data_IF_539274949965
#
_entry.id   IF_539274949965
#
_cell.length_a   1.000
_cell.length_b   1.000
_cell.length_c   1.000
_cell.angle_alpha   90.00
_cell.angle_beta   90.00
_cell.angle_gamma   90.00
#
_symmetry.space_group_name_H-M   'P 1'
#
loop_
_entity.id
_entity.type
_entity.pdbx_description
1 polymer ?
#
# COMPACT_ATOMS: atom_id res chain seq x y z
N UNK A 1 -22.42 18.96 -51.90
CA UNK A 1 -21.10 18.14 -51.19
C UNK A 1 -21.02 17.19 -50.58
N UNK A 2 -21.01 16.03 -50.22
CA UNK A 2 -21.08 14.91 -49.60
C UNK A 2 -19.84 14.95 -48.73
N UNK A 3 -20.30 14.63 -47.73
CA UNK A 3 -18.96 14.28 -46.41
C UNK A 3 -18.60 12.89 -46.05
N UNK A 4 -17.72 12.36 -46.41
CA UNK A 4 -17.35 10.96 -45.81
C UNK A 4 -17.70 10.91 -44.20
N UNK A 5 -17.77 9.67 -43.91
CA UNK A 5 -17.73 9.50 -42.71
C UNK A 5 -16.43 8.69 -42.58
N UNK A 6 -16.18 8.80 -41.01
CA UNK A 6 -15.14 8.53 -40.40
C UNK A 6 -14.94 6.67 -40.15
N UNK A 7 -13.24 6.77 -40.51
CA UNK A 7 -12.96 5.70 -40.73
C UNK A 7 -13.10 4.23 -39.42
N UNK A 8 -13.59 2.87 -39.60
CA UNK A 8 -13.88 1.89 -37.98
C UNK A 8 -12.51 1.55 -38.22
N UNK A 9 -11.79 1.60 -37.23
CA UNK A 9 -10.66 0.82 -36.89
C UNK A 9 -11.17 -0.83 -36.58
N UNK A 10 -10.08 -1.41 -36.41
CA UNK A 10 -9.88 -3.03 -36.96
C UNK A 10 -11.27 -3.47 -35.35
N UNK A 11 -11.98 -3.71 -35.96
CA UNK A 11 -12.79 -5.02 -34.90
C UNK A 11 -12.26 -6.56 -35.08
N UNK A 12 -11.83 -7.07 -34.22
CA UNK A 12 -11.90 -8.17 -34.22
C UNK A 12 -12.94 -9.43 -34.73
N UNK A 13 -12.95 -9.90 -35.63
CA UNK A 13 -14.82 -10.67 -35.90
C UNK A 13 -14.56 -12.28 -35.28
N UNK A 14 -15.51 -12.15 -34.26
CA UNK A 14 -15.53 -13.42 -33.92
C UNK A 14 -16.56 -14.07 -34.31
N UNK A 15 -15.93 -15.08 -35.01
CA UNK A 15 -16.55 -16.36 -36.05
C UNK A 15 -17.17 -17.50 -34.67
N UNK A 16 -18.30 -17.44 -34.75
CA UNK A 16 -19.16 -18.52 -34.17
C UNK A 16 -19.23 -19.73 -34.73
N UNK A 17 -18.43 -20.96 -33.85
CA UNK A 17 -18.45 -22.51 -34.99
C UNK A 17 -18.90 -23.35 -33.55
N UNK A 18 -20.06 -23.62 -33.87
CA UNK A 18 -20.84 -24.58 -33.37
C UNK A 18 -20.41 -25.94 -33.22
N UNK A 19 -21.05 -26.95 -32.66
CA UNK A 19 -20.31 -28.44 -32.94
C UNK A 19 -21.35 -29.18 -33.64
N UNK A 20 -20.87 -30.04 -34.51
CA UNK A 20 -21.51 -30.99 -35.55
C UNK A 20 -20.88 -32.06 -36.32
N UNK A 21 -20.89 -33.48 -36.37
CA UNK A 21 -20.17 -34.42 -36.58
C UNK A 21 -20.36 -34.30 -38.32
N UNK A 22 -19.25 -35.25 -39.22
CA UNK A 22 -19.33 -34.97 -40.90
C UNK A 22 -20.18 -35.87 -41.28
N UNK A 23 -20.90 -35.49 -42.77
CA UNK A 23 -19.72 -36.67 -44.13
C UNK A 23 -19.62 -35.58 -44.77
N UNK A 24 -18.88 -36.62 -45.59
CA UNK A 24 -17.50 -36.63 -46.97
C UNK A 24 -18.41 -35.49 -48.09
N UNK A 25 -17.16 -34.85 -48.46
CA UNK A 25 -16.93 -35.19 -50.10
C UNK A 25 -15.87 -33.89 -50.51
N UNK A 26 -14.84 -34.32 -50.67
CA UNK A 26 -14.08 -32.54 -51.28
C UNK A 26 -13.82 -31.97 -52.55
N UNK A 27 -13.10 -31.10 -52.68
CA UNK A 27 -11.96 -30.13 -53.48
C UNK A 27 -10.80 -29.56 -53.61
N UNK A 28 -10.20 -29.55 -54.65
CA UNK A 28 -8.65 -29.45 -54.68
C UNK A 28 -8.32 -28.24 -54.09
N UNK A 29 -6.91 -28.37 -53.59
CA UNK A 29 -6.12 -27.01 -52.43
C UNK A 29 -5.88 -26.26 -53.77
N UNK A 30 -5.88 -24.81 -53.41
CA UNK A 30 -5.60 -23.47 -54.10
C UNK A 30 -4.51 -23.07 -53.11
N UNK A 31 -3.54 -22.47 -53.34
CA UNK A 31 -1.53 -22.57 -53.18
C UNK A 31 -1.47 -21.21 -52.13
N UNK A 32 -0.11 -22.48 -51.46
CA UNK A 32 0.16 -22.35 -50.19
C UNK A 32 1.08 -20.64 -49.80
N UNK A 33 -0.40 -19.55 -48.89
CA UNK A 33 0.35 -18.58 -49.08
C UNK A 33 1.15 -19.05 -47.47
N UNK A 34 1.80 -18.24 -47.20
CA UNK A 34 2.87 -18.41 -46.03
C UNK A 34 1.77 -18.62 -44.69
N UNK A 35 2.14 -19.43 -43.86
CA UNK A 35 1.10 -19.70 -43.02
C UNK A 35 1.93 -17.98 -41.84
N UNK A 36 1.70 -17.16 -42.21
CA UNK A 36 1.91 -16.31 -40.60
C UNK A 36 1.21 -16.88 -39.26
N UNK A 37 2.45 -17.28 -39.06
CA UNK A 37 1.91 -18.31 -37.63
C UNK A 37 0.93 -16.86 -36.72
N UNK A 38 -0.46 -17.38 -36.63
CA UNK A 38 -1.30 -16.76 -36.38
C UNK A 38 -1.59 -16.92 -34.75
N UNK A 39 -0.51 -17.34 -33.87
CA UNK A 39 -0.52 -17.15 -32.56
C UNK A 39 -1.67 -16.70 -32.12
N UNK A 40 -2.46 -17.71 -31.59
CA UNK A 40 -3.62 -16.92 -31.00
C UNK A 40 -3.48 -16.63 -29.48
N UNK A 41 -3.64 -15.10 -29.45
CA UNK A 41 -2.89 -14.59 -27.93
C UNK A 41 -3.29 -15.01 -26.83
N UNK A 42 -3.67 -16.62 -26.96
CA UNK A 42 -3.55 -17.76 -25.93
C UNK A 42 -2.84 -18.86 -26.08
N UNK A 43 -2.04 -18.97 -27.23
CA UNK A 43 -1.40 -19.97 -27.53
C UNK A 43 -0.04 -19.71 -26.90
N UNK A 44 0.26 -19.77 -25.49
CA UNK A 44 1.31 -20.04 -24.56
C UNK A 44 0.29 -19.80 -23.15
N UNK A 45 1.36 -20.77 -22.52
CA UNK A 45 0.99 -21.43 -20.94
C UNK A 45 0.96 -20.35 -20.33
N UNK A 46 0.82 -18.90 -20.65
CA UNK A 46 0.78 -17.74 -20.13
C UNK A 46 -0.67 -17.24 -18.88
N UNK A 47 -2.11 -18.22 -19.45
CA UNK A 47 -2.91 -18.17 -18.99
C UNK A 47 -3.58 -19.63 -18.02
N UNK A 48 -2.88 -20.40 -18.15
CA UNK A 48 -2.96 -21.98 -17.35
C UNK A 48 -2.71 -21.03 -15.69
N UNK A 49 -4.18 -21.28 -14.48
CA UNK A 49 -4.27 -20.97 -13.52
C UNK A 49 -2.67 -22.27 -13.10
N UNK A 50 -2.00 -21.31 -12.19
CA UNK A 50 -0.93 -22.13 -11.55
C UNK A 50 -1.76 -22.64 -10.75
N UNK A 51 -2.10 -23.94 -10.22
CA UNK A 51 -2.43 -24.52 -8.87
C UNK A 51 -1.67 -24.54 -7.91
N UNK A 52 -0.87 -24.45 -8.05
CA UNK A 52 0.78 -23.77 -6.69
C UNK A 52 0.48 -23.15 -6.25
N UNK A 53 0.67 -22.72 -4.98
CA UNK A 53 1.06 -21.91 -4.04
C UNK A 53 2.71 -21.23 -3.78
N UNK A 54 2.35 -19.78 -4.86
CA UNK A 54 3.84 -19.40 -5.09
C UNK A 54 4.23 -18.75 -3.29
N UNK A 55 5.85 -19.02 -2.89
CA UNK A 55 6.47 -19.05 -2.28
C UNK A 55 5.99 -19.12 -0.96
N UNK A 56 5.64 -20.35 -0.52
CA UNK A 56 5.12 -21.04 0.52
C UNK A 56 5.81 -20.67 2.02
N UNK A 57 7.16 -20.83 1.80
CA UNK A 57 7.81 -19.96 2.87
C UNK A 57 7.38 -18.38 3.42
N UNK A 58 7.50 -17.43 2.57
CA UNK A 58 7.28 -16.30 3.13
C UNK A 58 5.81 -16.27 3.64
N UNK A 59 4.93 -16.93 3.05
CA UNK A 59 3.66 -17.65 3.21
C UNK A 59 3.62 -17.72 5.10
N UNK A 60 4.49 -18.44 5.22
CA UNK A 60 4.39 -19.58 6.43
C UNK A 60 5.39 -18.22 6.89
N UNK A 61 6.17 -17.23 7.05
CA UNK A 61 6.97 -16.03 7.92
C UNK A 61 6.01 -14.93 7.91
N UNK A 62 4.78 -14.97 7.40
CA UNK A 62 4.00 -13.97 7.11
C UNK A 62 2.37 -14.47 8.19
N UNK A 63 2.12 -15.58 8.06
CA UNK A 63 1.20 -16.11 8.50
C UNK A 63 1.52 -17.16 10.14
N UNK A 64 2.19 -18.01 9.42
CA UNK A 64 1.98 -19.28 10.60
C UNK A 64 3.43 -19.74 11.09
N UNK A 65 4.71 -18.97 11.94
CA UNK A 65 5.17 -19.75 12.50
C UNK A 65 5.29 -20.76 13.49
N UNK A 66 4.59 -22.04 13.55
CA UNK A 66 4.29 -23.05 14.96
C UNK A 66 5.05 -24.21 14.35
N UNK A 67 6.66 -24.36 14.66
CA UNK A 67 7.04 -25.64 14.66
C UNK A 67 7.67 -25.85 16.32
N UNK A 68 7.60 -26.75 16.73
CA UNK A 68 8.07 -26.97 17.77
C UNK A 68 9.05 -27.13 18.42
N UNK A 69 10.13 -26.79 18.48
CA UNK A 69 11.86 -26.93 18.74
C UNK A 69 12.05 -26.83 20.85
N UNK A 70 12.19 -28.47 20.93
CA UNK A 70 12.22 -28.27 22.03
C UNK A 70 13.70 -27.96 22.62
N UNK A 71 13.60 -27.22 23.30
CA UNK A 71 15.17 -26.95 24.95
C UNK A 71 15.62 -25.46 23.99
N UNK A 72 16.13 -24.38 24.81
CA UNK A 72 16.52 -24.59 26.33
C UNK A 72 15.52 -23.11 26.84
N UNK A 73 16.22 -22.69 28.05
CA UNK A 73 15.77 -22.09 29.33
C UNK A 73 15.65 -20.66 28.71
N UNK A 74 15.10 -19.98 29.86
CA UNK A 74 15.75 -18.26 29.96
C UNK A 74 15.26 -16.60 29.42
N UNK A 75 14.40 -16.46 29.13
CA UNK A 75 14.02 -14.85 28.99
C UNK A 75 14.01 -14.86 27.66
N UNK A 76 12.83 -14.87 26.52
CA UNK A 76 12.30 -14.06 25.81
C UNK A 76 10.96 -14.70 25.37
N UNK A 77 9.87 -14.21 25.17
CA UNK A 77 8.72 -15.20 25.00
C UNK A 77 8.23 -15.19 23.45
N UNK A 78 9.52 -14.34 22.62
CA UNK A 78 9.42 -14.28 21.17
C UNK A 78 10.05 -14.82 20.16
N UNK A 79 10.41 -16.18 20.28
CA UNK A 79 11.03 -16.67 19.23
C UNK A 79 10.81 -17.51 18.32
N UNK A 80 9.17 -17.75 18.25
CA UNK A 80 8.69 -18.71 17.07
C UNK A 80 7.14 -18.35 17.10
N UNK A 81 7.11 -17.41 16.87
CA UNK A 81 5.67 -17.05 16.31
C UNK A 81 5.60 -16.41 15.08
N UNK A 82 5.10 -16.42 13.82
CA UNK A 82 4.64 -15.79 12.67
C UNK A 82 4.05 -13.94 13.20
N UNK A 83 4.86 -13.34 12.06
CA UNK A 83 4.68 -11.93 12.04
C UNK A 83 3.14 -11.15 12.90
N UNK A 84 2.39 -11.66 12.12
CA UNK A 84 1.07 -11.31 12.64
C UNK A 84 0.61 -11.94 13.82
N UNK A 85 0.94 -12.99 14.40
CA UNK A 85 0.84 -14.11 15.61
C UNK A 85 1.38 -13.36 17.11
N UNK A 86 2.87 -12.68 16.19
CA UNK A 86 3.74 -12.07 17.17
C UNK A 86 2.93 -11.14 17.20
N UNK A 87 2.60 -9.47 16.54
CA UNK A 87 1.77 -8.89 16.65
C UNK A 87 0.60 -8.78 17.53
N UNK A 88 -0.12 -10.19 17.27
CA UNK A 88 -1.36 -9.92 17.85
C UNK A 88 -1.41 -10.61 19.26
N UNK A 89 -0.40 -11.38 19.80
CA UNK A 89 0.04 -12.31 21.26
C UNK A 89 0.21 -11.04 21.58
N UNK A 90 1.72 -10.10 21.47
CA UNK A 90 2.05 -8.69 22.09
C UNK A 90 1.13 -7.83 22.30
N UNK A 91 0.08 -7.49 21.45
CA UNK A 91 -1.01 -6.47 21.84
C UNK A 91 -1.87 -7.14 22.82
N UNK A 92 -2.31 -8.86 22.68
CA UNK A 92 -3.11 -9.01 23.69
C UNK A 92 -2.76 -8.97 25.02
N UNK A 93 -1.13 -9.13 25.51
CA UNK A 93 -0.68 -9.31 26.49
C UNK A 93 -0.51 -7.82 26.85
N UNK A 94 -0.01 -6.88 26.02
CA UNK A 94 -0.18 -5.51 26.84
C UNK A 94 -1.49 -4.87 26.90
N UNK A 95 -1.96 -5.28 26.10
CA UNK A 95 -3.84 -4.27 26.30
C UNK A 95 -4.35 -4.70 27.62
N UNK A 96 -4.40 -6.64 27.71
CA UNK A 96 -5.14 -7.12 28.76
C UNK A 96 -4.40 -6.52 30.58
N UNK A 97 -3.37 -6.67 30.18
CA UNK A 97 -2.18 -5.62 31.07
C UNK A 97 -2.72 -4.42 31.32
N UNK A 98 -2.88 -3.54 30.42
CA UNK A 98 -3.40 -1.91 30.72
C UNK A 98 -4.55 -1.74 31.36
N UNK A 99 -5.65 -2.71 30.18
CA UNK A 99 -6.70 -3.31 31.48
C UNK A 99 -7.25 -3.12 32.64
N UNK A 100 -6.33 -4.10 32.83
CA UNK A 100 -6.32 -4.94 34.46
C UNK A 100 -5.51 -3.64 35.28
N UNK A 101 -4.81 -2.54 34.87
CA UNK A 101 -4.35 -1.83 35.82
C UNK A 101 -5.14 -0.47 35.87
N UNK A 102 -6.43 -0.49 35.18
CA UNK A 102 -7.05 0.76 35.20
C UNK A 102 -7.04 1.59 33.96
N UNK A 103 -7.12 1.21 32.99
CA UNK A 103 -7.18 1.75 31.46
C UNK A 103 -6.63 3.49 31.22
N UNK A 104 -7.93 3.48 31.15
CA UNK A 104 -8.27 5.33 30.76
C UNK A 104 -8.90 5.91 31.81
N UNK A 105 -8.08 5.65 33.22
CA UNK A 105 -8.82 6.08 34.52
C UNK A 105 -8.19 7.15 34.66
N UNK A 106 -7.48 8.06 34.11
CA UNK A 106 -6.17 8.85 34.98
C UNK A 106 -6.35 10.64 33.78
N UNK A 107 -6.94 11.20 34.44
CA UNK A 107 -7.33 12.65 33.40
C UNK A 107 -7.05 14.16 34.21
N UNK A 108 -7.22 14.81 33.32
CA UNK A 108 -7.11 16.45 33.92
C UNK A 108 -8.66 16.55 35.13
N UNK A 109 -7.91 16.76 35.91
CA UNK A 109 -8.98 17.25 37.31
C UNK A 109 -10.08 15.57 38.24
N UNK A 110 -9.13 14.75 37.48
CA UNK A 110 -9.72 13.67 38.38
C UNK A 110 -8.28 12.24 39.04
N UNK A 111 -8.79 12.53 40.75
CA UNK A 111 -7.31 11.58 41.54
C UNK A 111 -8.23 10.45 41.42
N UNK A 112 -7.88 9.42 40.58
CA UNK A 112 -8.42 7.78 40.45
C UNK A 112 -8.03 7.36 39.81
N UNK A 113 -6.83 7.22 39.05
CA UNK A 113 -6.25 6.29 37.83
C UNK A 113 -4.55 5.78 39.03
N UNK A 114 -4.30 4.83 38.89
CA UNK A 114 -2.90 4.15 39.30
C UNK A 114 -2.26 4.46 38.05
N UNK A 115 -2.48 5.01 37.36
CA UNK A 115 -1.76 4.73 36.02
C UNK A 115 -1.20 5.90 35.47
N UNK A 116 -1.36 7.18 35.89
CA UNK A 116 -0.93 8.23 35.44
C UNK A 116 0.13 9.01 35.78
N UNK A 117 1.35 9.07 34.84
CA UNK A 117 1.95 10.29 34.03
C UNK A 117 1.33 11.36 33.11
N UNK A 118 1.77 12.61 32.52
CA UNK A 118 0.97 13.56 32.34
C UNK A 118 1.39 12.70 30.63
N UNK A 119 1.59 11.74 29.98
CA UNK A 119 1.77 11.41 28.96
C UNK A 119 0.97 9.86 28.57
N UNK A 120 -0.57 9.96 29.45
CA UNK A 120 -1.38 8.87 29.83
C UNK A 120 -2.74 8.90 29.26
N UNK A 121 -3.11 7.85 28.27
CA UNK A 121 -4.46 7.71 27.62
C UNK A 121 -5.48 8.22 28.09
N UNK A 122 -6.06 9.46 28.02
CA UNK A 122 -7.55 9.97 28.40
C UNK A 122 -8.69 9.17 28.13
N UNK A 123 -9.74 8.72 28.53
CA UNK A 123 -11.03 8.83 27.90
C UNK A 123 -11.52 9.87 26.83
N UNK A 124 -10.46 11.45 26.93
CA UNK A 124 -11.31 12.36 25.83
C UNK A 124 -10.17 11.83 25.00
N UNK A 125 -8.72 11.66 25.20
CA UNK A 125 -7.65 11.41 23.87
C UNK A 125 -8.26 10.08 23.45
N UNK A 126 -8.45 9.28 23.79
CA UNK A 126 -8.86 7.78 23.01
C UNK A 126 -10.52 8.78 22.27
N UNK A 127 -11.40 9.40 22.76
CA UNK A 127 -12.44 10.22 21.82
C UNK A 127 -12.06 10.60 20.74
N UNK A 128 -11.09 11.50 20.74
CA UNK A 128 -10.19 12.29 19.98
C UNK A 128 -9.51 11.58 19.08
N UNK A 129 -8.75 10.54 19.17
CA UNK A 129 -8.21 9.53 18.29
C UNK A 129 -9.28 8.41 17.57
N UNK A 130 -10.26 8.41 18.01
CA UNK A 130 -11.57 7.55 17.22
C UNK A 130 -12.55 8.79 16.30
N UNK A 131 -12.63 10.07 17.03
CA UNK A 131 -12.77 11.47 16.11
C UNK A 131 -12.17 11.43 14.78
N UNK A 132 -10.71 11.51 14.73
CA UNK A 132 -9.89 12.28 14.23
C UNK A 132 -9.68 10.89 13.06
N UNK A 133 -9.54 9.81 13.43
CA UNK A 133 -9.76 8.22 12.53
C UNK A 133 -10.52 8.32 11.74
N UNK A 134 -11.90 8.74 12.29
CA UNK A 134 -13.12 8.76 11.52
C UNK A 134 -13.44 9.54 10.49
N UNK A 135 -12.92 11.02 11.01
CA UNK A 135 -12.80 12.33 9.77
C UNK A 135 -11.87 11.65 9.16
N UNK A 136 -10.69 11.78 9.34
CA UNK A 136 -9.84 11.23 8.67
C UNK A 136 -10.07 10.07 7.61
N UNK A 137 -11.19 8.91 7.50
CA UNK A 137 -12.20 8.11 6.80
C UNK A 137 -12.57 8.55 5.66
N UNK A 138 -13.57 9.63 6.25
CA UNK A 138 -14.62 10.44 5.38
C UNK A 138 -13.54 11.07 4.64
N UNK A 139 -12.73 11.79 4.64
CA UNK A 139 -12.18 12.86 4.13
C UNK A 139 -11.31 12.25 2.96
N UNK A 140 -11.00 10.73 3.51
CA UNK A 140 -10.25 9.87 2.23
C UNK A 140 -11.11 9.75 1.17
N UNK A 141 -12.39 8.69 1.82
CA UNK A 141 -13.34 8.70 1.03
C UNK A 141 -14.03 9.47 0.52
N UNK A 142 -14.24 10.93 0.77
CA UNK A 142 -14.93 12.06 -0.07
C UNK A 142 -13.79 12.39 -1.30
N UNK A 143 -12.12 12.52 -0.67
CA UNK A 143 -11.08 12.62 -1.91
C UNK A 143 -11.45 11.80 -2.86
N UNK A 144 -11.39 10.37 -2.47
CA UNK A 144 -11.96 9.03 -3.37
C UNK A 144 -13.06 9.19 -4.82
N UNK A 145 -14.03 9.91 -4.05
CA UNK A 145 -15.12 10.68 -4.39
C UNK A 145 -14.93 11.67 -5.73
N UNK A 146 -14.53 12.83 -5.19
CA UNK A 146 -13.84 14.04 -5.79
C UNK A 146 -13.04 13.83 -6.99
N UNK A 147 -11.71 13.03 -7.20
CA UNK A 147 -10.53 12.51 -7.62
C UNK A 147 -11.49 11.86 -8.81
N UNK A 148 -12.34 11.20 -8.93
CA UNK A 148 -13.36 10.21 -9.50
C UNK A 148 -14.30 11.45 -10.21
N UNK A 149 -14.93 12.45 -9.59
CA UNK A 149 -15.64 13.29 -9.95
C UNK A 149 -14.80 14.48 -11.55
N UNK A 150 -13.80 14.37 -11.24
CA UNK A 150 -13.37 15.73 -11.92
C UNK A 150 -11.62 15.09 -12.31
N UNK A 151 -11.49 13.66 -12.41
CA UNK A 151 -10.00 13.31 -13.09
C UNK A 151 -8.71 14.79 -14.06
N UNK A 152 -9.81 14.86 -14.79
CA UNK A 152 -9.35 15.98 -16.02
C UNK A 152 -8.55 17.16 -15.26
N UNK A 153 -9.91 17.83 -14.34
CA UNK A 153 -9.23 19.29 -13.76
C UNK A 153 -8.34 18.58 -13.29
N UNK A 154 -8.21 17.44 -12.35
CA UNK A 154 -7.99 17.09 -10.91
C UNK A 154 -6.24 16.94 -11.26
N UNK A 155 -5.96 16.43 -12.41
CA UNK A 155 -4.83 16.36 -12.91
C UNK A 155 -3.74 17.21 -13.34
N UNK A 156 -4.50 18.53 -13.50
CA UNK A 156 -3.93 19.51 -14.21
C UNK A 156 -3.41 20.61 -13.35
N UNK A 157 -5.03 19.97 -11.93
CA UNK A 157 -4.43 21.62 -10.83
C UNK A 157 -3.75 20.34 -9.74
N UNK A 158 -3.30 19.62 -9.40
CA UNK A 158 -2.19 18.80 -8.79
C UNK A 158 -1.06 19.02 -9.58
N UNK A 159 -1.07 19.13 -9.94
CA UNK A 159 0.50 19.05 -11.34
C UNK A 159 1.18 20.86 -11.00
N UNK A 160 0.19 21.76 -11.06
CA UNK A 160 -0.09 23.31 -11.35
C UNK A 160 0.38 23.95 -9.45
N UNK A 161 -0.62 23.10 -8.98
CA UNK A 161 -0.44 22.91 -7.08
C UNK A 161 0.58 22.76 -6.76
N UNK A 162 1.65 21.58 -7.22
CA UNK A 162 2.64 21.15 -6.53
C UNK A 162 3.92 22.01 -7.01
N UNK A 163 4.12 22.79 -8.07
CA UNK A 163 4.93 23.87 -8.53
C UNK A 163 4.66 24.62 -7.98
N UNK A 164 3.22 25.23 -7.24
CA UNK A 164 2.80 26.55 -6.65
C UNK A 164 3.38 26.17 -5.30
N UNK A 165 3.31 25.20 -4.76
CA UNK A 165 3.95 24.86 -3.12
C UNK A 165 5.25 24.63 -3.38
N UNK A 166 5.95 24.16 -3.89
CA UNK A 166 7.31 24.38 -3.61
C UNK A 166 7.75 25.11 -3.97
N UNK A 167 7.76 26.29 -4.66
CA UNK A 167 7.66 27.55 -5.05
C UNK A 167 7.56 28.66 -3.68
N UNK A 168 6.56 28.27 -3.36
CA UNK A 168 5.73 29.39 -2.03
C UNK A 168 6.26 28.75 -0.75
N UNK A 169 6.65 27.19 -0.29
CA UNK A 169 7.81 26.49 0.53
C UNK A 169 9.37 27.56 0.29
N UNK A 170 9.60 27.61 -0.92
CA UNK A 170 11.10 27.89 -1.16
C UNK A 170 10.96 29.53 -0.42
N UNK A 171 10.22 30.01 -1.25
CA UNK A 171 9.92 31.78 -0.78
C UNK A 171 10.17 31.77 0.86
N UNK A 172 9.34 30.69 1.25
CA UNK A 172 9.03 30.89 2.66
C UNK A 172 10.24 30.82 3.14
N UNK A 173 10.60 29.83 3.14
CA UNK A 173 12.66 29.27 4.01
C UNK A 173 13.25 30.42 3.60
N UNK A 174 13.39 31.23 2.73
CA UNK A 174 14.00 32.46 2.31
C UNK A 174 13.74 33.27 3.31
N UNK A 175 12.67 33.26 3.27
CA UNK A 175 12.03 34.76 4.82
C UNK A 175 12.35 34.66 5.88
N UNK A 176 12.43 33.40 6.24
CA UNK A 176 12.96 32.15 7.68
C UNK A 176 14.28 32.22 7.86
N UNK A 177 14.96 32.78 6.94
CA UNK A 177 16.71 32.97 6.81
C UNK A 177 17.09 31.17 7.06
N UNK A 178 16.35 30.16 7.02
CA UNK A 178 16.96 28.96 7.23
C UNK A 178 17.39 28.87 5.59
N UNK A 179 18.96 29.15 5.38
CA UNK A 179 19.87 29.38 3.91
C UNK A 179 19.75 27.78 3.52
N UNK A 180 20.06 26.52 4.41
CA UNK A 180 20.33 25.07 3.89
C UNK A 180 18.78 25.04 2.99
N UNK A 181 17.60 24.72 4.03
CA UNK A 181 16.72 24.71 2.99
C UNK A 181 16.46 25.07 1.64
N UNK A 182 16.30 26.53 1.86
CA UNK A 182 15.93 27.40 0.74
C UNK A 182 16.73 27.06 -0.14
N UNK A 183 18.19 26.64 -0.40
CA UNK A 183 19.18 26.24 -1.65
C UNK A 183 18.18 24.73 -2.00
N UNK A 184 18.19 23.47 -0.76
CA UNK A 184 17.36 22.71 -1.34
C UNK A 184 16.36 22.46 -2.43
N UNK A 185 15.33 23.61 -1.81
CA UNK A 185 13.97 23.58 -2.62
C UNK A 185 13.78 24.83 -3.39
N UNK A 186 14.74 25.27 -3.86
CA UNK A 186 15.26 25.94 -5.02
C UNK A 186 15.80 25.21 -6.18
N UNK A 187 16.33 24.15 -6.00
CA UNK A 187 16.86 23.17 -6.86
C UNK A 187 15.54 22.60 -7.36
N UNK A 188 14.85 21.88 -6.22
CA UNK A 188 13.66 21.02 -6.16
C UNK A 188 12.93 21.97 -7.28
N UNK A 189 12.43 22.93 -6.81
CA UNK A 189 11.29 24.07 -7.16
C UNK A 189 12.21 24.10 -9.08
N UNK A 190 13.03 24.68 -8.97
CA UNK A 190 13.84 24.77 -11.10
C UNK A 190 13.51 23.51 -11.59
N UNK A 191 13.84 22.00 -11.45
CA UNK A 191 13.61 20.80 -11.16
C UNK A 191 12.43 20.23 -11.86
N UNK A 192 11.43 20.92 -11.16
CA UNK A 192 9.90 20.74 -10.68
C UNK A 192 9.34 21.49 -12.03
N UNK A 193 9.35 22.52 -12.30
CA UNK A 193 9.32 23.63 -13.72
C UNK A 193 10.17 22.71 -14.92
N UNK A 194 11.21 22.68 -14.98
CA UNK A 194 11.57 21.98 -15.99
C UNK A 194 10.81 20.12 -16.36
N UNK A 195 10.85 19.54 -15.55
CA UNK A 195 9.72 18.31 -15.85
C UNK A 195 8.44 18.38 -15.90
N UNK A 196 7.49 19.68 -15.64
CA UNK A 196 6.31 20.47 -16.08
C UNK A 196 6.62 20.77 -17.54
N UNK A 197 7.45 21.20 -18.13
CA UNK A 197 7.82 21.66 -19.67
C UNK A 197 8.06 19.79 -20.42
N UNK A 198 8.72 19.19 -19.52
CA UNK A 198 9.13 17.88 -20.25
C UNK A 198 7.33 16.90 -20.47
N UNK A 199 7.11 16.87 -19.94
CA UNK A 199 5.62 16.38 -19.21
C UNK A 199 4.61 16.65 -19.84
N UNK A 200 4.47 18.11 -20.27
CA UNK A 200 3.07 18.70 -21.33
C UNK A 200 2.82 17.55 -22.58
N UNK A 201 3.55 17.21 -23.16
CA UNK A 201 3.07 16.56 -24.16
C UNK A 201 2.49 15.28 -24.12
N UNK A 202 2.56 14.47 -22.89
CA UNK A 202 2.30 13.42 -22.63
C UNK A 202 1.08 13.19 -21.65
N UNK A 203 0.39 14.73 -21.18
CA UNK A 203 -0.97 14.84 -20.60
C UNK A 203 -2.19 14.45 -21.27
N UNK A 204 -2.27 14.39 -22.46
CA UNK A 204 -3.44 14.19 -23.62
C UNK A 204 -3.64 12.18 -22.95
N UNK A 205 -2.36 11.59 -23.53
CA UNK A 205 -2.66 9.96 -23.65
C UNK A 205 -2.96 9.61 -21.73
N UNK A 206 -2.14 10.12 -20.95
CA UNK A 206 -2.33 10.13 -19.40
C UNK A 206 -3.99 10.04 -19.08
N UNK A 207 -4.91 10.91 -19.60
CA UNK A 207 -5.52 11.35 -19.37
C UNK A 207 -6.36 10.85 -19.95
N UNK A 208 -7.11 10.51 -21.33
CA UNK A 208 -7.65 9.08 -21.86
C UNK A 208 -6.78 8.01 -21.21
N UNK A 209 -5.92 7.79 -20.93
CA UNK A 209 -5.90 5.94 -20.01
C UNK A 209 -6.67 6.61 -18.66
N UNK A 210 -6.83 7.40 -17.93
CA UNK A 210 -7.52 7.53 -17.18
C UNK A 210 -9.17 7.71 -17.41
N UNK A 211 -9.07 8.06 -17.54
CA UNK A 211 -10.81 8.20 -18.25
C UNK A 211 -11.15 6.67 -18.65
N UNK A 212 -10.86 6.14 -19.11
CA UNK A 212 -11.12 4.80 -19.51
C UNK A 212 -10.81 4.08 -18.43
N UNK A 213 -10.06 4.21 -17.51
CA UNK A 213 -9.90 3.51 -16.28
C UNK A 213 -10.98 3.78 -15.51
N UNK A 214 -11.40 4.87 -15.28
CA UNK A 214 -12.59 5.54 -14.68
C UNK A 214 -14.10 5.17 -15.18
N UNK A 215 -14.21 5.07 -16.17
CA UNK A 215 -15.38 4.03 -16.92
C UNK A 215 -15.39 2.78 -16.71
N UNK A 216 -14.44 1.82 -17.01
CA UNK A 216 -14.25 0.68 -16.34
C UNK A 216 -14.87 0.27 -15.15
N UNK A 217 -14.48 1.18 -14.30
CA UNK A 217 -14.74 1.62 -12.91
C UNK A 217 -16.10 1.73 -12.44
N UNK A 218 -17.07 2.70 -12.97
CA UNK A 218 -18.43 3.04 -13.25
C UNK A 218 -19.25 1.59 -13.65
N UNK A 219 -18.89 1.01 -14.31
CA UNK A 219 -19.25 -0.06 -15.06
C UNK A 219 -19.45 -1.32 -13.66
N UNK A 220 -18.02 -1.29 -13.34
CA UNK A 220 -17.88 -2.22 -12.24
C UNK A 220 -17.94 -1.81 -10.56
N UNK A 221 -18.94 -1.63 -10.13
CA UNK A 221 -18.86 -1.10 -8.64
C UNK A 221 -18.36 -1.92 -7.69
N UNK A 222 -17.94 -3.24 -7.58
CA UNK A 222 -16.71 -4.00 -6.81
C UNK A 222 -15.75 -3.31 -6.94
N UNK A 223 -15.53 -2.59 -7.63
CA UNK A 223 -14.13 -1.77 -7.62
C UNK A 223 -14.03 -1.16 -6.28
N UNK A 224 -15.28 -0.10 -6.22
CA UNK A 224 -15.57 0.88 -4.74
C UNK A 224 -15.30 -0.12 -3.62
N UNK A 225 -15.98 -1.42 -3.68
CA UNK A 225 -15.98 -1.91 -2.72
C UNK A 225 -14.76 -2.78 -1.77
N UNK A 226 -13.81 -3.19 -3.12
CA UNK A 226 -12.43 -3.12 -2.90
C UNK A 226 -11.73 -2.14 -2.28
N UNK A 227 -11.93 -0.75 -2.36
CA UNK A 227 -11.06 0.18 -1.95
C UNK A 227 -11.52 0.46 -1.11
N UNK A 228 -12.79 0.58 -0.53
CA UNK A 228 -13.56 0.96 0.56
C UNK A 228 -13.08 0.14 1.92
N UNK A 229 -12.97 -1.23 1.55
CA UNK A 229 -12.87 -2.22 2.65
C UNK A 229 -11.46 -2.28 2.88
N UNK A 230 -10.47 -1.93 1.79
CA UNK A 230 -8.92 -1.62 1.91
C UNK A 230 -8.77 -0.59 2.89
N UNK A 231 -9.12 0.64 3.02
CA UNK A 231 -9.15 2.13 3.46
C UNK A 231 -10.12 1.76 5.21
N UNK A 232 -10.85 0.61 5.08
CA UNK A 232 -11.52 0.27 6.44
C UNK A 232 -10.56 -0.31 7.21
N UNK A 233 -9.97 -1.30 6.67
CA UNK A 233 -8.70 -2.17 7.11
C UNK A 233 -7.55 -1.15 7.74
N UNK A 234 -6.86 -0.38 6.58
CA UNK A 234 -5.88 0.49 6.75
C UNK A 234 -6.13 1.23 8.33
N UNK A 235 -7.37 1.41 8.47
CA UNK A 235 -7.84 2.59 9.60
C UNK A 235 -8.05 1.71 10.50
N UNK A 236 -8.48 0.46 10.66
CA UNK A 236 -8.48 -0.25 11.83
C UNK A 236 -7.36 -0.52 12.54
N UNK A 237 -6.54 -1.34 11.11
CA UNK A 237 -4.62 -1.02 11.84
C UNK A 237 -4.11 -0.02 12.40
N UNK A 238 -4.40 1.07 11.44
CA UNK A 238 -4.01 2.29 12.22
C UNK A 238 -4.30 2.61 13.83
N UNK A 239 -5.82 1.83 14.42
CA UNK A 239 -5.92 2.44 15.61
C UNK A 239 -5.62 1.43 16.34
N UNK A 240 -5.50 -0.07 15.99
CA UNK A 240 -5.16 -1.14 16.57
C UNK A 240 -3.30 -0.97 16.82
N UNK A 241 -2.63 -0.49 15.95
CA UNK A 241 -1.33 -0.25 15.94
C UNK A 241 -0.74 0.98 17.11
N UNK A 242 -1.37 1.78 17.13
CA UNK A 242 -1.45 2.77 18.34
C UNK A 242 -2.69 2.81 19.56
N UNK A 243 -3.13 2.18 20.15
CA UNK A 243 -3.43 1.29 20.96
C UNK A 243 -2.36 0.59 21.32
N UNK A 244 -1.88 -0.69 20.78
CA UNK A 244 -0.86 -1.22 20.96
C UNK A 244 0.49 -0.84 21.37
N UNK A 245 1.20 0.21 20.39
CA UNK A 245 2.16 1.11 21.00
C UNK A 245 2.32 1.91 22.56
N UNK A 246 0.69 2.57 22.83
CA UNK A 246 0.60 3.27 23.71
C UNK A 246 0.92 2.67 25.28
N UNK A 247 -0.41 1.23 25.02
CA UNK A 247 -0.09 0.21 26.04
C UNK A 247 1.39 -0.70 26.83
N UNK A 248 1.99 -0.36 25.33
CA UNK A 248 3.76 -1.27 25.27
C UNK A 248 4.66 0.25 25.70
N UNK A 249 4.21 1.48 25.90
CA UNK A 249 4.96 2.45 26.41
C UNK A 249 4.42 2.39 27.60
N UNK A 250 3.24 2.70 28.06
CA UNK A 250 2.66 2.27 29.47
C UNK A 250 3.43 1.38 30.35
N UNK A 251 3.27 0.09 29.92
CA UNK A 251 3.63 -1.32 30.44
C UNK A 251 4.94 -1.34 30.89
N UNK A 252 6.44 -0.35 30.16
CA UNK A 252 7.52 -0.97 30.36
C UNK A 252 8.24 0.41 30.26
N UNK A 253 7.79 1.49 30.26
CA UNK A 253 8.66 2.68 30.70
C UNK A 253 8.99 3.03 32.10
N UNK A 254 10.14 3.37 32.35
CA UNK A 254 10.56 3.41 33.90
C UNK A 254 10.08 4.84 34.19
N UNK A 255 9.71 4.76 35.90
CA UNK A 255 8.96 5.83 36.29
C UNK A 255 7.04 5.65 36.61
N UNK A 256 6.95 4.62 35.66
CA UNK A 256 5.60 4.77 35.35
C UNK A 256 4.54 3.23 36.51
N UNK A 257 3.87 4.17 36.87
CA UNK A 257 3.20 2.93 37.77
C UNK A 257 2.42 1.83 37.40
N UNK A 258 2.34 1.81 36.03
CA UNK A 258 2.18 0.15 35.24
C UNK A 258 3.28 -1.04 35.46
N UNK A 259 4.54 -0.58 35.55
CA UNK A 259 5.94 -1.27 35.72
C UNK A 259 6.57 -1.49 37.26
N UNK A 260 5.21 -1.71 37.90
CA UNK A 260 5.81 -1.96 39.65
C UNK A 260 6.80 -3.02 39.86
N UNK A 261 6.46 -4.31 39.54
CA UNK A 261 6.77 -5.39 39.38
C UNK A 261 8.42 -5.69 38.58
N UNK A 262 9.12 -4.61 38.00
CA UNK A 262 10.42 -5.12 38.00
C UNK A 262 9.95 -5.82 36.58
N UNK A 263 11.63 -4.96 35.42
CA UNK A 263 11.44 -5.89 34.26
C UNK A 263 11.42 -4.01 33.12
N UNK A 264 11.33 -3.23 33.97
CA UNK A 264 11.22 -1.84 32.90
C UNK A 264 12.55 -1.34 32.61
N UNK A 265 12.55 -1.06 31.39
CA UNK A 265 14.04 -0.82 30.35
C UNK A 265 13.79 -0.27 29.75
N UNK A 266 13.74 1.41 28.95
CA UNK A 266 13.90 2.41 27.41
C UNK A 266 14.65 1.25 26.91
N UNK A 267 15.22 0.49 26.34
CA UNK A 267 15.90 -0.44 25.66
C UNK A 267 14.16 -1.05 25.55
N UNK A 268 14.39 -2.40 26.35
CA UNK A 268 12.72 -2.92 25.93
C UNK A 268 11.80 -2.69 25.03
N UNK A 269 11.48 -1.22 26.03
CA UNK A 269 10.40 -0.39 25.10
C UNK A 269 10.47 0.07 23.70
N UNK A 270 12.01 0.55 23.34
CA UNK A 270 12.53 0.89 21.69
C UNK A 270 12.37 -0.26 21.21
N UNK A 271 13.14 -1.71 21.56
CA UNK A 271 12.78 -2.78 20.74
C UNK A 271 11.78 -3.30 20.78
N UNK A 272 10.65 -3.18 21.61
CA UNK A 272 8.86 -3.63 21.03
C UNK A 272 8.47 -2.66 20.31
N UNK A 273 8.54 -1.20 20.36
CA UNK A 273 7.79 -0.02 19.48
C UNK A 273 8.40 -0.52 18.12
N UNK A 274 9.47 -0.70 17.92
CA UNK A 274 10.55 -0.79 16.21
C UNK A 274 9.93 -2.45 16.27
N UNK A 275 9.58 -3.44 16.74
CA UNK A 275 8.97 -4.63 16.20
C UNK A 275 7.28 -3.89 15.84
N UNK A 276 6.75 -3.61 16.63
CA UNK A 276 4.99 -2.89 16.52
C UNK A 276 5.28 -2.08 15.15
N UNK A 277 6.23 -1.09 14.83
CA UNK A 277 6.06 -0.60 13.84
C UNK A 277 6.72 -1.18 12.66
N UNK A 278 7.66 -2.05 12.70
CA UNK A 278 7.55 -2.76 11.88
C UNK A 278 6.63 -3.98 11.48
N UNK A 279 6.11 -4.13 12.13
CA UNK A 279 4.80 -5.31 11.67
C UNK A 279 3.40 -4.21 11.09
N UNK A 280 2.98 -3.34 11.84
CA UNK A 280 2.07 -2.71 10.81
C UNK A 280 2.39 -1.96 9.73
N UNK A 281 3.92 -1.71 9.42
CA UNK A 281 4.89 -1.33 8.05
C UNK A 281 3.73 -2.27 6.76
N UNK A 282 4.65 -3.45 7.49
CA UNK A 282 4.61 -4.79 6.59
C UNK A 282 3.55 -5.52 6.58
N UNK A 283 2.19 -5.22 7.36
CA UNK A 283 0.96 -5.42 7.21
C UNK A 283 0.37 -4.49 6.18
N UNK A 284 0.49 -3.01 6.22
CA UNK A 284 -0.27 -2.33 5.48
C UNK A 284 0.19 -2.24 3.95
N UNK A 285 1.39 -2.58 3.92
CA UNK A 285 2.17 -2.62 2.76
C UNK A 285 1.36 -3.85 1.89
N UNK A 286 1.36 -5.47 2.95
CA UNK A 286 0.55 -5.83 1.85
C UNK A 286 -1.12 -6.11 1.48
N UNK A 287 -1.46 -5.34 2.80
CA UNK A 287 -3.40 -4.94 2.32
C UNK A 287 -3.18 -4.12 0.95
N UNK A 288 -2.37 -2.98 0.96
CA UNK A 288 -2.55 -1.92 -0.12
C UNK A 288 -1.67 -2.94 -1.23
N UNK A 289 -0.81 -3.72 -1.34
CA UNK A 289 -0.72 -4.77 -2.98
C UNK A 289 -1.37 -5.46 -2.96
N UNK A 290 -2.27 -6.19 -2.14
CA UNK A 290 -3.66 -7.32 -2.31
C UNK A 290 -4.67 -6.64 -2.95
N UNK A 291 -4.90 -5.33 -2.26
CA UNK A 291 -5.83 -4.75 -3.10
C UNK A 291 -5.65 -4.62 -4.42
N UNK A 292 -4.38 -3.92 -4.59
CA UNK A 292 -3.95 -3.74 -6.11
C UNK A 292 -3.79 -5.05 -6.62
N UNK A 293 -3.28 -5.98 -6.78
CA UNK A 293 -3.32 -7.20 -7.35
C UNK A 293 -4.95 -7.78 -7.30
N UNK A 294 -5.96 -6.90 -6.61
CA UNK A 294 -7.14 -7.71 -7.09
C UNK A 294 -8.01 -6.80 -7.58
N UNK A 295 -7.47 -5.75 -7.64
CA UNK A 295 -8.11 -4.62 -8.87
C UNK A 295 -7.59 -5.09 -9.99
N UNK A 296 -6.16 -4.91 -10.17
CA UNK A 296 -5.62 -5.55 -11.10
C UNK A 296 -5.96 -6.62 -12.25
N UNK A 297 -5.98 -7.73 -11.46
CA UNK A 297 -6.61 -9.21 -11.75
C UNK A 297 -7.89 -9.41 -11.98
N UNK A 298 -8.80 -8.67 -11.37
CA UNK A 298 -10.29 -9.10 -11.45
C UNK A 298 -11.03 -7.72 -12.06
N UNK A 299 -11.67 -6.70 -12.39
CA UNK A 299 -12.24 -5.63 -12.80
C UNK A 299 -11.57 -5.18 -14.38
N UNK A 300 -9.97 -4.96 -14.34
CA UNK A 300 -9.54 -4.05 -14.78
C UNK A 300 -8.98 -5.50 -15.82
N UNK A 301 -8.41 -6.17 -15.60
CA UNK A 301 -7.78 -7.54 -16.34
C UNK A 301 -9.21 -8.03 -16.71
N UNK A 302 -10.43 -8.48 -16.41
CA UNK A 302 -11.72 -8.74 -17.46
C UNK A 302 -11.64 -8.08 -18.57
N UNK A 303 -11.86 -6.51 -18.04
CA UNK A 303 -12.13 -5.39 -18.92
C UNK A 303 -11.04 -5.82 -20.45
N UNK A 304 -9.95 -6.10 -19.59
CA UNK A 304 -8.76 -5.72 -21.24
C UNK A 304 -9.02 -7.21 -21.92
N UNK A 305 -8.91 -8.37 -21.28
CA UNK A 305 -9.12 -9.63 -21.75
C UNK A 305 -10.54 -9.77 -22.47
N UNK A 306 -11.36 -9.89 -22.03
CA UNK A 306 -12.88 -10.42 -22.39
C UNK A 306 -13.90 -8.73 -22.60
N UNK A 307 -13.00 -8.04 -22.80
CA UNK A 307 -13.93 -6.51 -22.99
C UNK A 307 -14.94 -5.96 -22.57
N UNK A 308 -15.67 -5.30 -22.77
CA UNK A 308 -17.01 -4.58 -22.08
C UNK A 308 -17.80 -5.29 -21.71
N UNK A 309 -18.35 -5.52 -20.80
CA UNK A 309 -19.34 -6.33 -19.57
C UNK A 309 -20.64 -7.23 -21.11
N UNK A 310 -21.11 -5.99 -21.70
CA UNK A 310 -22.42 -6.17 -22.68
C UNK A 310 -21.71 -7.22 -23.82
N UNK A 311 -20.60 -7.72 -23.81
CA UNK A 311 -20.49 -8.83 -24.82
C UNK A 311 -20.71 -10.15 -24.24
N UNK A 312 -21.01 -10.18 -22.90
CA UNK A 312 -21.56 -11.63 -22.10
C UNK A 312 -20.49 -12.44 -22.20
N UNK A 313 -19.22 -12.33 -22.51
CA UNK A 313 -18.00 -13.21 -22.16
C UNK A 313 -17.28 -13.21 -21.05
N UNK A 314 -18.00 -12.23 -20.06
CA UNK A 314 -16.98 -11.81 -18.70
C UNK A 314 -17.54 -12.73 -17.80
N UNK A 315 -16.39 -13.49 -16.69
CA UNK A 315 -16.92 -14.25 -15.74
C UNK A 315 -18.36 -13.41 -14.73
N UNK A 316 -18.90 -14.14 -13.88
CA UNK A 316 -20.08 -13.63 -12.93
C UNK A 316 -19.41 -12.45 -11.87
N UNK A 317 -18.53 -12.76 -11.57
CA UNK A 317 -17.46 -12.19 -10.14
C UNK A 317 -16.17 -12.43 -10.25
N UNK A 318 -15.63 -11.58 -10.97
CA UNK A 318 -14.00 -11.30 -11.13
C UNK A 318 -13.28 -11.06 -10.14
N UNK A 319 -13.80 -10.02 -9.56
CA UNK A 319 -13.07 -9.23 -8.54
C UNK A 319 -12.95 -10.63 -7.20
N UNK A 320 -14.04 -11.22 -6.93
CA UNK A 320 -14.09 -12.10 -5.41
C UNK A 320 -13.28 -12.95 -6.02
N UNK A 321 -13.01 -14.25 -7.31
CA UNK A 321 -12.23 -14.57 -7.94
C UNK A 321 -10.75 -14.21 -7.68
N UNK A 322 -10.54 -13.17 -8.11
CA UNK A 322 -9.35 -12.48 -8.01
C UNK A 322 -8.86 -12.18 -6.66
N UNK A 323 -9.79 -11.70 -5.82
CA UNK A 323 -9.49 -11.67 -4.35
C UNK A 323 -8.67 -13.23 -3.82
N UNK A 324 -10.17 -14.27 -3.96
CA UNK A 324 -8.44 -15.15 -3.84
C UNK A 324 -7.68 -16.08 -4.06
N UNK A 325 -7.41 -15.54 -5.12
CA UNK A 325 -6.03 -16.15 -5.82
C UNK A 325 -5.08 -14.90 -5.80
N UNK A 326 -5.36 -13.89 -5.24
CA UNK A 326 -4.13 -12.49 -4.60
C UNK A 326 -4.13 -12.93 -3.06
N UNK A 327 -5.34 -13.58 -2.54
CA UNK A 327 -5.40 -13.69 -1.04
C UNK A 327 -4.83 -15.28 -0.49
N UNK A 328 -4.68 -16.44 -1.41
CA UNK A 328 -3.67 -17.30 -1.45
C UNK A 328 -2.98 -18.18 -2.18
N UNK A 329 -2.59 -18.03 -3.56
CA UNK A 329 -2.07 -18.45 -4.76
C UNK A 329 -0.78 -17.05 -4.81
N UNK A 330 -0.86 -15.87 -4.40
CA UNK A 330 -0.14 -14.87 -4.87
C UNK A 330 0.58 -14.14 -2.84
N UNK A 331 -0.43 -14.34 -2.05
CA UNK A 331 0.15 -13.63 -1.19
C UNK A 331 1.57 -14.15 -0.18
N UNK A 332 2.23 -14.73 -0.71
CA UNK A 332 3.64 -15.11 -0.89
C UNK A 332 4.65 -14.28 -0.97
N UNK A 333 4.34 -13.96 -2.44
CA UNK A 333 5.07 -13.30 -3.27
C UNK A 333 4.60 -11.96 -3.04
N UNK A 334 3.68 -11.55 -2.58
CA UNK A 334 3.08 -10.36 -2.61
C UNK A 334 3.40 -9.87 -1.02
N UNK A 335 3.84 -10.58 0.02
CA UNK A 335 4.36 -10.62 1.10
C UNK A 335 5.83 -9.85 1.17
N UNK A 336 6.13 -11.47 0.30
CA UNK A 336 7.99 -10.93 0.20
C UNK A 336 8.51 -9.07 -0.67
N UNK A 337 7.44 -8.81 -1.83
CA UNK A 337 7.67 -8.07 -1.93
C UNK A 337 7.51 -6.31 -1.41
N UNK A 338 6.55 -7.03 -0.85
CA UNK A 338 6.11 -5.70 0.48
C UNK A 338 7.14 -5.40 1.68
N UNK A 339 7.74 -6.91 1.80
CA UNK A 339 8.65 -7.18 3.05
C UNK A 339 9.88 -6.16 2.72
N UNK A 340 10.45 -5.97 1.17
CA UNK A 340 11.58 -5.13 0.89
C UNK A 340 11.07 -3.91 0.76
N UNK A 341 9.62 -3.44 0.33
CA UNK A 341 9.22 -2.21 0.44
C UNK A 341 9.60 -1.89 1.76
N UNK A 342 9.27 -2.40 2.61
CA UNK A 342 8.99 -2.02 4.08
C UNK A 342 10.28 -2.11 5.10
N UNK A 343 11.43 -2.87 4.89
CA UNK A 343 12.62 -2.52 5.04
C UNK A 343 13.52 -1.28 4.24
N UNK A 344 13.45 -0.74 3.40
CA UNK A 344 13.80 0.44 3.13
C UNK A 344 13.02 1.61 3.33
N UNK A 345 11.59 1.71 3.82
CA UNK A 345 11.11 2.49 4.61
C UNK A 345 11.06 2.48 6.16
N UNK A 346 11.66 1.61 6.97
CA UNK A 346 12.33 1.55 7.84
C UNK A 346 13.15 2.10 7.76
N UNK A 347 14.50 1.88 7.09
CA UNK A 347 15.74 2.38 6.44
C UNK A 347 15.41 3.98 6.81
N UNK A 348 14.88 4.30 5.92
CA UNK A 348 14.61 5.78 5.58
C UNK A 348 14.12 6.15 7.10
N UNK A 349 13.09 5.86 7.52
CA UNK A 349 12.74 6.62 9.36
C UNK A 349 14.23 6.55 10.13
N UNK A 350 15.23 5.13 9.99
CA UNK A 350 16.27 5.17 10.96
C UNK A 350 17.16 6.36 10.53
N UNK A 351 17.20 6.50 9.19
CA UNK A 351 18.20 7.76 8.56
C UNK A 351 17.40 9.25 9.18
N UNK A 352 16.03 9.75 8.60
CA UNK A 352 15.63 10.71 9.48
C UNK A 352 15.77 10.96 10.85
N UNK A 353 15.47 9.72 12.06
CA UNK A 353 15.47 10.03 13.16
C UNK A 353 17.26 10.21 13.61
N UNK A 354 18.20 9.67 13.12
CA UNK A 354 19.55 10.20 13.00
C UNK A 354 20.00 11.68 12.46
N UNK A 355 19.08 11.92 11.70
CA UNK A 355 19.32 13.50 11.34
C UNK A 355 18.83 14.40 11.96
N UNK A 356 17.43 13.95 12.43
CA UNK A 356 17.14 14.60 13.57
C UNK A 356 17.68 14.86 15.20
N UNK A 357 18.28 13.53 15.37
CA UNK A 357 18.82 13.44 16.53
C UNK A 357 20.65 14.44 16.28
N UNK A 358 21.46 14.50 15.20
CA UNK A 358 22.53 15.28 14.34
C UNK A 358 21.91 16.86 14.57
N UNK A 359 21.07 17.25 14.23
CA UNK A 359 20.47 18.42 14.20
C UNK A 359 20.04 19.05 16.02
N UNK A 360 19.92 18.04 16.47
CA UNK A 360 19.81 18.42 17.88
C UNK A 360 20.77 18.78 18.15
N UNK A 361 21.82 17.89 18.60
CA UNK A 361 23.23 17.96 18.39
C UNK A 361 24.14 18.78 18.68
N UNK A 362 23.76 19.27 17.27
CA UNK A 362 24.88 20.83 16.51
C UNK A 362 26.01 19.71 15.46
N UNK A 363 25.42 18.78 15.30
CA UNK A 363 26.61 18.40 13.86
C UNK A 363 25.86 18.46 12.22
N UNK A 364 26.25 19.37 11.98
CA UNK A 364 25.41 19.48 10.31
C UNK A 364 25.67 18.47 9.47
N UNK A 365 27.08 18.32 9.25
CA UNK A 365 27.89 16.90 8.65
C UNK A 365 27.08 15.90 8.46
N UNK A 366 26.75 15.68 9.43
CA UNK A 366 25.88 14.15 9.98
C UNK A 366 24.38 14.17 9.49
N UNK A 367 23.99 14.97 10.19
CA UNK A 367 22.61 15.62 9.41
C UNK A 367 22.55 15.83 8.20
N UNK A 368 23.55 16.06 7.19
CA UNK A 368 23.18 16.42 5.68
C UNK A 368 23.86 14.99 5.19
N UNK A 369 25.31 14.04 5.76
CA UNK A 369 24.76 13.01 5.29
C UNK A 369 23.73 11.66 5.47
N UNK A 370 23.14 11.86 6.16
CA UNK A 370 21.56 11.42 6.87
C UNK A 370 21.15 11.49 5.90
N UNK A 371 20.46 13.46 5.60
CA UNK A 371 19.36 13.34 4.55
C UNK A 371 20.10 12.87 3.19
N UNK A 372 21.12 12.75 2.51
CA UNK A 372 21.66 12.41 1.32
C UNK A 372 21.58 10.86 1.43
N UNK A 373 21.62 9.93 2.40
CA UNK A 373 21.44 8.41 2.22
C UNK A 373 19.78 8.18 2.39
N UNK A 374 18.90 9.08 3.13
CA UNK A 374 17.44 9.05 2.98
C UNK A 374 16.97 9.34 1.65
N UNK A 375 17.76 9.92 0.78
CA UNK A 375 17.46 10.42 -0.29
C UNK A 375 17.80 9.74 -1.45
N UNK A 376 19.04 8.78 -1.28
CA UNK A 376 19.35 7.91 -2.18
C UNK A 376 18.18 6.18 -1.62
N UNK A 377 18.02 5.71 -0.47
CA UNK A 377 17.26 4.93 -0.36
C UNK A 377 15.69 5.24 -1.18
N UNK A 378 14.98 6.33 -0.80
CA UNK A 378 13.95 7.24 -1.32
C UNK A 378 14.00 6.41 -2.90
N UNK A 379 14.94 6.91 -3.46
CA UNK A 379 15.33 6.52 -4.82
C UNK A 379 14.70 4.76 -5.04
N UNK A 380 15.79 3.95 -4.40
CA UNK A 380 16.20 2.78 -4.66
C UNK A 380 14.32 2.18 -4.21
N UNK A 381 13.31 2.91 -2.99
CA UNK A 381 12.64 2.23 -2.21
C UNK A 381 10.96 2.36 -3.79
N UNK A 382 11.11 4.11 -4.24
CA UNK A 382 10.14 4.19 -5.47
C UNK A 382 10.39 3.29 -6.69
N UNK A 383 11.73 3.00 -6.85
CA UNK A 383 12.14 1.82 -7.91
C UNK A 383 11.43 0.51 -7.48
N UNK A 384 11.43 0.34 -6.71
CA UNK A 384 11.00 -1.39 -5.75
C UNK A 384 9.64 -1.40 -5.94
N UNK A 385 9.39 -0.25 -5.37
CA UNK A 385 7.87 -0.26 -5.78
C UNK A 385 7.32 -0.39 -7.23
N UNK A 386 7.95 0.40 -7.76
CA UNK A 386 7.56 0.26 -9.06
C UNK A 386 7.58 -0.89 -10.02
N UNK A 387 8.62 -1.52 -9.76
CA UNK A 387 8.79 -3.13 -10.09
C UNK A 387 8.03 -4.16 -9.42
N UNK A 388 7.50 -4.03 -7.86
CA UNK A 388 6.38 -4.87 -7.24
C UNK A 388 5.27 -4.51 -8.16
N UNK A 389 4.84 -3.44 -8.89
CA UNK A 389 3.32 -2.99 -8.87
C UNK A 389 3.25 -4.07 -10.48
N UNK A 390 4.08 -3.91 -11.15
CA UNK A 390 4.38 -4.32 -12.50
C UNK A 390 4.59 -6.50 -12.24
N UNK A 391 4.67 -6.91 -11.49
CA UNK A 391 4.54 -8.34 -10.56
C UNK A 391 3.77 -8.36 -10.81
N UNK A 392 2.83 -7.18 -9.31
CA UNK A 392 1.51 -7.53 -8.53
C UNK A 392 0.32 -7.85 -10.11
N UNK A 393 0.85 -6.89 -10.78
CA UNK A 393 -0.47 -6.85 -12.40
C UNK A 393 -0.93 -8.22 -12.81
N UNK A 394 0.80 -9.06 -13.08
CA UNK A 394 0.82 -9.65 -13.31
C UNK A 394 0.11 -11.65 -12.72
N UNK A 395 0.79 -11.27 -11.60
CA UNK A 395 -0.18 -12.18 -10.75
C UNK A 395 -1.68 -12.18 -10.23
N UNK A 396 -1.82 -11.04 -10.11
CA UNK A 396 -3.48 -10.82 -9.92
C UNK A 396 -4.40 -11.36 -10.64
#
# INVERSE_FOLDING_TARGET
MYQDPPYPGPTPSYGFQGYGPPPHQGYAPPPHQPAYDQKSPYEGDRFKPKKTINDPIVLALFILQVKRTPFISHSSPLTNSGQFLGFAVLSGIVLSSWVSNGGLGGGLGKPGGKTGTAVTLNRSTVYLLLLVTAAGLLLSSAYLILTRAFTRMIMHITLVASILLNIGICVYYWITKYYSGAIIFTIIAIFSVLAYFGMRARIPLASLLLQVVFDVAKHHKSVYVVGFVALFIQAALSVWFTFTAIATYAKWTPGNPGCASGGCSSGKVAGLIFFETFSFLWTSQVVKNVALATLAGGPFGAWYYFGPRDLGQMPAHPTTSALGRASTLSLGSIAFGSLIVTLLELLKMLLNMARDNANAEGHPVEACLACCAACFVGIIEGMVEYFNRYAYIEIG
#
